data_IF_573033650352
#
_entry.id   IF_573033650352
#
_cell.length_a   1.000
_cell.length_b   1.000
_cell.length_c   1.000
_cell.angle_alpha   90.00
_cell.angle_beta   90.00
_cell.angle_gamma   90.00
#
_symmetry.space_group_name_H-M   'P 1'
#
loop_
_entity.id
_entity.type
_entity.pdbx_description
1 polymer ?
#
# COMPACT_ATOMS: atom_id res chain seq x y z
N UNK A 1 -29.10 -15.65 -14.03
CA UNK A 1 -28.45 -14.40 -13.77
C UNK A 1 -27.24 -15.09 -13.05
N UNK A 2 -26.43 -14.74 -13.81
CA UNK A 2 -24.80 -14.28 -13.16
C UNK A 2 -24.63 -13.32 -12.22
N UNK A 3 -24.57 -13.51 -11.08
CA UNK A 3 -24.65 -12.58 -9.72
C UNK A 3 -23.26 -11.61 -10.02
N UNK A 4 -23.40 -10.63 -9.78
CA UNK A 4 -22.45 -9.98 -9.94
C UNK A 4 -21.02 -10.07 -9.46
N UNK A 5 -20.00 -9.97 -10.08
CA UNK A 5 -18.44 -10.52 -8.75
C UNK A 5 -17.76 -9.01 -9.03
N UNK A 6 -18.09 -8.92 -7.89
CA UNK A 6 -17.51 -7.50 -7.07
C UNK A 6 -15.67 -7.51 -7.83
N UNK A 7 -15.05 -8.57 -8.13
CA UNK A 7 -13.35 -8.84 -8.58
C UNK A 7 -13.88 -8.86 -10.07
N UNK A 8 -14.56 -8.49 -10.66
CA UNK A 8 -14.61 -8.24 -12.33
C UNK A 8 -14.42 -6.83 -12.42
N UNK A 9 -14.57 -5.65 -11.48
CA UNK A 9 -14.26 -4.52 -12.15
C UNK A 9 -13.17 -4.29 -11.42
N UNK A 10 -12.01 -3.65 -12.18
CA UNK A 10 -10.61 -3.01 -11.74
C UNK A 10 -11.10 -2.07 -11.47
N UNK A 11 -10.74 -1.21 -10.07
CA UNK A 11 -10.40 0.01 -9.54
C UNK A 11 -9.33 0.11 -9.25
N UNK A 12 -8.58 0.93 -10.10
CA UNK A 12 -7.19 1.60 -10.01
C UNK A 12 -7.39 2.62 -8.22
N UNK A 13 -7.94 3.10 -7.73
CA UNK A 13 -8.25 3.35 -6.27
C UNK A 13 -8.55 2.79 -5.17
N UNK A 14 -8.12 1.23 -5.72
CA UNK A 14 -8.59 -0.05 -4.61
C UNK A 14 -7.60 0.43 -3.24
N UNK A 15 -8.02 0.62 -1.98
CA UNK A 15 -7.04 0.42 -1.36
C UNK A 15 -7.36 -0.54 -0.29
N UNK A 16 -7.92 -1.48 -0.56
CA UNK A 16 -7.71 -3.25 -0.12
C UNK A 16 -6.61 -3.47 -0.78
N UNK A 17 -5.10 -4.42 -0.03
CA UNK A 17 -4.37 -5.01 -0.36
C UNK A 17 -4.31 -6.18 -0.47
N UNK A 18 -5.65 -7.23 0.01
CA UNK A 18 -6.17 -8.46 -0.52
C UNK A 18 -6.67 -7.98 -1.12
N UNK A 19 -7.93 -7.27 -2.02
CA UNK A 19 -8.59 -7.28 -3.06
C UNK A 19 -7.29 -6.97 -4.24
N UNK A 20 -6.51 -5.99 -4.28
CA UNK A 20 -5.41 -6.00 -5.13
C UNK A 20 -4.92 -6.89 -5.69
N UNK A 21 -4.42 -7.88 -5.18
CA UNK A 21 -3.25 -9.14 -4.79
C UNK A 21 -4.29 -9.83 -5.74
N UNK A 22 -5.54 -10.21 -5.55
CA UNK A 22 -6.25 -11.26 -5.98
C UNK A 22 -6.51 -10.93 -7.33
N UNK A 23 -6.76 -9.21 -7.84
CA UNK A 23 -6.75 -8.77 -9.14
C UNK A 23 -5.50 -8.75 -9.89
N UNK A 24 -4.13 -8.99 -9.02
CA UNK A 24 -3.31 -8.89 -10.35
C UNK A 24 -3.02 -10.76 -10.30
N UNK A 25 -3.31 -11.60 -9.75
CA UNK A 25 -3.09 -12.97 -10.32
C UNK A 25 -4.35 -12.81 -11.40
N UNK A 26 -5.68 -12.38 -11.00
CA UNK A 26 -6.89 -12.57 -12.02
C UNK A 26 -7.01 -11.71 -13.63
N UNK A 27 -6.05 -10.72 -13.31
CA UNK A 27 -6.02 -9.80 -14.64
C UNK A 27 -4.79 -9.45 -15.41
N UNK A 28 -3.67 -9.84 -14.25
CA UNK A 28 -2.02 -9.62 -14.81
C UNK A 28 -1.62 -8.64 -13.81
N UNK A 29 -0.50 -8.48 -13.45
CA UNK A 29 0.05 -7.35 -13.10
C UNK A 29 0.07 -5.53 -13.34
N UNK A 30 0.32 -6.11 -15.10
CA UNK A 30 0.41 -4.49 -15.58
C UNK A 30 -1.27 -3.99 -15.71
N UNK A 31 -2.27 -4.42 -15.78
CA UNK A 31 -3.22 -4.37 -15.55
C UNK A 31 -3.46 -3.38 -14.44
N UNK A 32 -2.89 -3.65 -13.28
CA UNK A 32 -3.07 -3.34 -11.72
C UNK A 32 -2.09 -2.27 -11.89
N UNK A 33 -1.68 -1.90 -12.57
CA UNK A 33 -0.32 -1.02 -12.45
C UNK A 33 -1.32 0.54 -12.39
N UNK A 34 -1.08 1.21 -11.14
CA UNK A 34 -1.19 2.79 -10.93
C UNK A 34 -0.62 3.69 -11.31
N UNK A 35 0.33 3.66 -12.17
CA UNK A 35 1.29 4.88 -12.20
C UNK A 35 0.69 5.94 -12.66
N UNK A 36 -0.41 5.91 -13.83
CA UNK A 36 -1.30 7.06 -14.56
C UNK A 36 -2.18 7.75 -13.45
N UNK A 37 -2.28 7.28 -12.33
CA UNK A 37 -2.87 7.55 -11.15
C UNK A 37 -2.17 9.10 -11.26
N UNK A 38 -0.59 9.19 -11.41
CA UNK A 38 0.16 10.14 -10.56
C UNK A 38 0.60 11.14 -11.72
N UNK A 39 -0.38 10.80 -12.70
CA UNK A 39 0.16 11.95 -14.12
C UNK A 39 -0.24 12.82 -13.81
N UNK A 40 0.71 14.69 -14.11
CA UNK A 40 0.59 16.01 -13.90
C UNK A 40 -1.35 16.41 -13.94
N UNK A 41 -1.94 17.72 -13.72
CA UNK A 41 -1.14 18.38 -12.89
C UNK A 41 -1.20 18.16 -11.50
N UNK A 42 -1.71 17.83 -10.25
CA UNK A 42 -2.23 17.85 -9.09
C UNK A 42 -0.95 17.95 -8.65
N UNK A 43 -0.89 18.53 -7.17
CA UNK A 43 0.39 18.68 -6.33
C UNK A 43 -0.39 17.84 -5.58
N UNK A 44 -1.30 17.31 -5.06
CA UNK A 44 -1.38 16.70 -4.06
C UNK A 44 -1.37 15.38 -3.66
N UNK A 45 -0.18 15.10 -5.15
CA UNK A 45 0.49 13.49 -4.59
C UNK A 45 1.67 13.59 -5.62
N UNK A 46 2.17 15.47 -4.93
CA UNK A 46 3.78 15.28 -6.04
C UNK A 46 4.64 14.37 -5.63
N UNK A 47 4.61 14.12 -4.15
CA UNK A 47 5.49 13.23 -2.97
C UNK A 47 5.43 11.83 -3.98
N UNK A 48 4.53 11.18 -3.80
CA UNK A 48 4.27 10.16 -4.52
C UNK A 48 4.32 9.90 -6.14
N UNK A 49 3.90 11.03 -6.60
CA UNK A 49 4.56 10.62 -8.07
C UNK A 49 6.05 10.72 -8.54
N UNK A 50 6.86 11.58 -7.47
CA UNK A 50 8.55 11.64 -7.64
C UNK A 50 8.63 10.39 -7.09
N UNK A 51 8.49 9.78 -6.03
CA UNK A 51 8.74 7.94 -5.93
C UNK A 51 8.51 7.11 -6.98
N UNK A 52 7.22 6.99 -7.72
CA UNK A 52 6.89 6.26 -9.02
C UNK A 52 8.12 6.42 -9.99
N UNK A 53 8.15 7.91 -10.16
CA UNK A 53 9.06 8.36 -11.06
C UNK A 53 10.55 8.19 -10.79
N UNK A 54 11.06 8.22 -9.67
CA UNK A 54 12.43 7.37 -9.56
C UNK A 54 12.49 5.69 -9.55
N UNK A 55 11.30 5.47 -9.42
CA UNK A 55 11.43 3.79 -9.91
C UNK A 55 11.50 3.11 -10.87
N UNK A 56 10.38 3.93 -11.33
CA UNK A 56 10.06 3.69 -13.44
C UNK A 56 11.40 4.15 -13.90
N UNK A 57 12.49 5.48 -13.56
CA UNK A 57 13.67 5.76 -14.16
C UNK A 57 14.66 4.69 -13.89
N UNK A 58 14.70 4.27 -12.94
CA UNK A 58 15.83 2.89 -11.95
C UNK A 58 15.42 1.96 -12.80
N UNK A 59 13.59 1.18 -13.10
CA UNK A 59 13.91 0.23 -13.90
C UNK A 59 14.48 0.28 -15.44
N UNK A 60 14.11 1.34 -16.12
CA UNK A 60 14.58 1.74 -17.39
C UNK A 60 15.86 1.75 -17.34
N UNK A 61 17.06 2.45 -16.48
CA UNK A 61 18.26 2.85 -16.67
C UNK A 61 19.28 1.69 -15.88
N UNK A 62 19.02 1.00 -14.88
CA UNK A 62 19.45 0.17 -14.14
C UNK A 62 20.01 -0.85 -15.28
N UNK A 63 21.25 -1.26 -15.46
CA UNK A 63 21.63 -2.68 -15.99
C UNK A 63 22.56 -3.37 -15.30
N UNK A 64 22.29 -3.31 -14.28
CA UNK A 64 23.35 -4.59 -13.43
C UNK A 64 22.58 -6.12 -13.16
N UNK A 65 23.26 -6.81 -12.71
CA UNK A 65 22.68 -8.19 -12.31
C UNK A 65 21.39 -8.90 -11.78
N UNK A 66 21.15 -7.77 -11.08
CA UNK A 66 20.16 -7.96 -10.15
C UNK A 66 19.02 -7.16 -10.79
N UNK A 67 18.43 -6.77 -11.71
CA UNK A 67 17.32 -5.87 -12.22
C UNK A 67 16.42 -6.87 -12.13
N UNK A 68 15.00 -6.06 -11.94
CA UNK A 68 13.79 -6.50 -11.29
C UNK A 68 12.84 -5.01 -11.87
N UNK A 69 11.95 -5.35 -12.67
CA UNK A 69 10.83 -4.53 -13.03
C UNK A 69 9.73 -4.21 -11.90
N UNK A 70 9.83 -3.14 -11.55
CA UNK A 70 8.91 -3.23 -10.10
C UNK A 70 7.65 -1.89 -10.43
N UNK A 71 6.61 -2.51 -10.35
CA UNK A 71 5.41 -2.20 -10.74
C UNK A 71 4.37 -1.31 -9.41
N UNK A 72 4.57 -0.07 -9.42
CA UNK A 72 3.21 -0.08 -8.56
C UNK A 72 1.96 -0.66 -8.57
N UNK A 73 1.32 -0.48 -7.67
CA UNK A 73 0.08 -1.25 -7.37
C UNK A 73 -0.98 -1.41 -6.57
N UNK A 74 -0.32 0.03 -5.28
CA UNK A 74 -1.58 0.41 -4.15
C UNK A 74 -0.77 1.84 -4.34
N UNK A 75 -1.37 2.65 -3.54
CA UNK A 75 -1.06 3.70 -2.65
C UNK A 75 -1.83 3.95 -1.80
N UNK A 76 -1.90 4.67 -0.14
CA UNK A 76 -3.11 4.74 0.57
C UNK A 76 -3.29 3.48 1.02
N UNK A 77 -3.00 2.55 1.02
CA UNK A 77 -3.45 1.08 1.24
C UNK A 77 -3.72 0.64 2.71
N UNK A 78 -4.49 0.06 3.09
CA UNK A 78 -4.95 -0.94 4.06
C UNK A 78 -5.07 -2.18 3.75
N UNK A 79 -4.77 -3.44 4.73
CA UNK A 79 -4.01 -4.69 4.56
C UNK A 79 -5.98 -5.82 3.76
N UNK A 80 -7.19 -4.68 4.57
CA UNK A 80 -8.30 -5.67 4.27
C UNK A 80 -9.20 -4.02 4.27
N UNK A 81 -10.50 -4.37 3.61
CA UNK A 81 -11.52 -2.63 3.72
C UNK A 81 -11.74 -2.47 5.68
N UNK A 82 -11.54 -1.34 5.71
CA UNK A 82 -11.80 -1.09 6.95
C UNK A 82 -10.86 -2.09 8.16
N UNK A 83 -9.88 -2.07 7.89
CA UNK A 83 -8.84 -2.47 8.88
C UNK A 83 -7.74 -0.78 9.13
N UNK A 84 -7.98 -0.47 8.45
CA UNK A 84 -7.31 0.68 8.99
C UNK A 84 -7.81 1.77 9.40
N UNK A 85 -7.88 2.47 11.09
CA UNK A 85 -8.36 3.02 11.98
C UNK A 85 -7.39 4.33 12.18
N UNK A 86 -6.15 4.59 12.43
CA UNK A 86 -5.18 5.32 12.49
C UNK A 86 -4.22 5.52 11.63
N UNK A 87 -3.29 6.53 11.43
CA UNK A 87 -2.30 7.24 10.34
C UNK A 87 -1.11 6.08 10.00
N UNK A 88 -0.77 5.34 11.25
CA UNK A 88 -0.13 4.07 11.38
C UNK A 88 -0.64 2.88 10.95
N UNK A 89 -1.88 2.61 10.55
CA UNK A 89 -2.09 1.72 9.88
C UNK A 89 -2.28 1.60 8.79
N UNK A 90 -1.87 2.72 7.95
CA UNK A 90 -2.07 2.86 6.67
C UNK A 90 -0.81 2.74 5.49
N UNK A 91 -0.29 1.77 4.59
CA UNK A 91 0.51 1.78 3.51
C UNK A 91 0.76 2.84 2.96
N UNK A 92 1.96 3.47 2.62
CA UNK A 92 1.76 4.85 1.80
C UNK A 92 2.19 4.11 -0.22
N UNK A 93 2.78 3.07 -0.30
CA UNK A 93 2.94 2.94 -1.47
C UNK A 93 3.64 1.57 -1.50
N UNK A 94 2.97 0.82 -2.59
CA UNK A 94 3.31 -0.85 -2.70
C UNK A 94 3.25 -1.22 -4.44
N UNK A 95 4.83 -1.87 -4.55
CA UNK A 95 5.61 -1.81 -5.44
C UNK A 95 5.74 -3.34 -5.30
N UNK A 96 5.21 -4.69 -6.34
CA UNK A 96 5.39 -5.87 -6.51
C UNK A 96 6.26 -5.88 -7.67
N UNK A 97 7.16 -7.08 -8.13
CA UNK A 97 7.66 -7.74 -9.46
C UNK A 97 6.27 -8.82 -10.45
N UNK A 98 6.79 -9.03 -11.38
CA UNK A 98 5.63 -9.80 -11.91
C UNK A 98 5.67 -11.72 -11.12
N UNK A 99 6.24 -11.83 -10.75
CA UNK A 99 6.14 -13.29 -10.05
C UNK A 99 5.45 -12.89 -8.76
N UNK A 100 5.21 -11.91 -8.55
CA UNK A 100 4.29 -11.30 -7.29
C UNK A 100 5.02 -12.19 -5.86
N UNK A 101 6.32 -12.50 -5.77
CA UNK A 101 6.96 -12.90 -4.73
C UNK A 101 7.80 -11.68 -3.68
N UNK A 102 7.76 -10.76 -4.61
CA UNK A 102 8.92 -9.97 -3.88
C UNK A 102 7.96 -8.50 -3.97
N UNK A 103 7.97 -7.59 -2.45
CA UNK A 103 7.26 -6.22 -2.31
C UNK A 103 8.18 -5.20 -1.77
N UNK A 104 8.09 -4.45 -2.51
CA UNK A 104 8.62 -2.88 -2.23
C UNK A 104 7.73 -1.92 -1.76
N UNK A 105 7.46 -1.28 -0.40
CA UNK A 105 7.09 -0.37 0.56
C UNK A 105 7.58 0.70 0.83
N UNK A 106 7.57 2.13 0.53
CA UNK A 106 7.89 3.33 0.75
C UNK A 106 6.61 3.54 1.31
N UNK A 107 7.59 4.47 2.70
CA UNK A 107 6.85 4.93 3.40
C UNK A 107 6.80 6.74 3.20
N UNK A 108 5.92 7.27 2.92
CA UNK A 108 5.98 8.45 3.13
C UNK A 108 6.07 9.78 4.13
N UNK A 109 7.05 9.90 4.95
CA UNK A 109 6.65 10.38 6.31
C UNK A 109 7.16 11.83 6.12
N UNK A 110 6.59 12.51 7.50
CA UNK A 110 6.86 13.84 7.73
C UNK A 110 8.16 14.12 8.32
N UNK A 111 8.32 15.33 8.06
CA UNK A 111 9.77 16.07 9.00
C UNK A 111 9.62 15.51 10.47
N UNK A 112 10.57 14.50 10.84
CA UNK A 112 10.96 14.94 12.30
C UNK A 112 11.10 15.99 12.96
N UNK A 113 10.19 16.19 14.31
CA UNK A 113 9.74 17.81 14.83
C UNK A 113 10.62 17.43 16.45
N UNK A 114 10.84 18.44 16.83
CA UNK A 114 11.51 18.10 18.53
C UNK A 114 10.89 18.42 19.60
N UNK A 115 9.67 18.45 18.53
CA UNK A 115 8.21 17.99 19.58
C UNK A 115 7.47 16.77 20.10
N UNK A 116 8.58 15.73 20.12
CA UNK A 116 8.20 14.65 20.10
C UNK A 116 7.01 13.69 19.34
N UNK A 117 6.31 14.51 18.54
CA UNK A 117 4.98 14.08 17.88
C UNK A 117 5.69 12.80 16.83
N UNK A 118 6.74 13.18 16.04
CA UNK A 118 7.04 12.94 14.89
C UNK A 118 8.77 12.44 14.96
N UNK A 119 9.22 11.44 15.40
CA UNK A 119 10.61 11.02 15.27
C UNK A 119 10.87 9.65 13.88
N UNK A 120 12.19 9.75 14.14
CA UNK A 120 12.73 8.74 13.48
C UNK A 120 12.36 7.37 14.09
N UNK A 121 12.09 7.10 15.61
CA UNK A 121 12.02 5.76 15.69
C UNK A 121 10.64 5.72 15.32
N UNK A 122 9.66 6.95 15.53
CA UNK A 122 8.49 6.16 15.10
C UNK A 122 8.22 5.80 13.53
N UNK A 123 8.87 6.63 12.75
CA UNK A 123 9.09 6.35 10.95
C UNK A 123 9.82 4.49 11.20
N UNK A 124 10.50 4.18 12.13
CA UNK A 124 11.06 3.08 12.04
C UNK A 124 10.60 1.53 11.66
N UNK A 125 9.26 2.04 13.40
CA UNK A 125 8.92 1.17 13.73
C UNK A 125 7.80 0.90 13.07
N UNK A 126 6.78 2.21 12.60
CA UNK A 126 5.78 2.12 11.54
C UNK A 126 6.05 1.52 10.16
N UNK A 127 7.90 1.73 9.55
CA UNK A 127 7.83 1.05 8.11
C UNK A 127 7.94 -0.30 8.24
N UNK A 128 8.87 -0.80 9.61
CA UNK A 128 8.92 -2.23 9.45
C UNK A 128 7.33 -2.84 10.20
N UNK A 129 7.02 -2.28 10.93
CA UNK A 129 5.25 -2.99 10.90
C UNK A 129 4.41 -3.14 9.74
N UNK A 130 4.25 -1.38 8.59
CA UNK A 130 3.98 -2.36 7.44
C UNK A 130 4.70 -3.57 6.48
N UNK A 131 6.01 -3.79 6.48
CA UNK A 131 6.35 -5.08 6.17
C UNK A 131 6.04 -6.04 6.58
N UNK A 132 6.05 -6.18 7.78
CA UNK A 132 5.28 -7.26 9.13
C UNK A 132 4.30 -7.92 8.28
N UNK A 133 3.26 -6.69 8.28
CA UNK A 133 1.62 -6.66 7.71
C UNK A 133 1.53 -7.09 6.39
N UNK A 134 2.39 -6.56 5.89
CA UNK A 134 2.62 -6.71 4.29
C UNK A 134 3.03 -8.81 4.06
N UNK A 135 3.67 -8.72 4.42
CA UNK A 135 4.44 -10.27 4.68
C UNK A 135 3.19 -11.44 5.57
N UNK A 136 2.93 -10.77 6.23
CA UNK A 136 1.48 -12.00 7.23
C UNK A 136 0.52 -11.90 6.08
N UNK A 137 0.37 -11.22 5.39
CA UNK A 137 -1.19 -10.98 4.15
C UNK A 137 -0.33 -11.93 3.24
N UNK A 138 0.65 -12.27 3.09
CA UNK A 138 0.93 -12.80 1.42
C UNK A 138 1.41 -13.76 1.83
N UNK A 139 1.73 -14.19 3.13
CA UNK A 139 1.65 -15.29 3.59
C UNK A 139 0.60 -16.28 3.72
N UNK A 140 -0.73 -15.60 4.33
CA UNK A 140 -1.54 -16.04 4.73
C UNK A 140 -2.54 -16.22 3.56
N UNK A 141 -2.36 -15.42 2.19
CA UNK A 141 -2.91 -15.61 0.95
C UNK A 141 -2.12 -17.17 0.39
N UNK A 142 -1.40 -17.45 0.46
CA UNK A 142 -0.26 -18.08 0.18
C UNK A 142 -0.66 -19.69 0.73
N UNK A 143 -0.59 -19.64 1.73
CA UNK A 143 -0.62 -20.71 2.44
C UNK A 143 -1.99 -21.52 2.90
N UNK A 144 -2.95 -20.60 3.05
CA UNK A 144 -4.74 -20.92 3.01
C UNK A 144 -5.42 -20.46 1.73
N UNK A 145 -5.07 -19.87 1.29
CA UNK A 145 -5.84 -19.51 -0.15
C UNK A 145 -5.23 -19.95 -1.82
N UNK A 146 -4.17 -20.83 -1.72
CA UNK A 146 -3.24 -21.23 -2.82
C UNK A 146 -3.01 -20.34 -3.60
N UNK A 147 -3.00 -18.76 -3.40
CA UNK A 147 -2.60 -17.90 -3.96
C UNK A 147 -1.00 -17.62 -4.31
N UNK A 148 -1.27 -17.02 -5.63
CA UNK A 148 0.36 -16.77 -6.14
C UNK A 148 1.19 -17.56 -6.41
N UNK A 149 2.44 -16.88 -6.22
CA UNK A 149 3.70 -17.52 -6.13
C UNK A 149 3.77 -17.47 -4.54
N UNK A 150 5.14 -18.64 -4.20
CA UNK A 150 5.34 -18.41 -2.78
C UNK A 150 6.00 -17.24 -2.57
N UNK A 151 5.82 -16.63 -1.14
CA UNK A 151 6.47 -14.83 -0.85
C UNK A 151 7.92 -15.38 -0.63
N UNK A 152 8.27 -13.90 -0.71
CA UNK A 152 10.13 -14.43 -1.21
C UNK A 152 10.81 -13.64 -0.25
N UNK A 153 10.12 -11.99 -0.25
CA UNK A 153 10.43 -11.07 0.22
C UNK A 153 9.68 -9.55 0.78
N UNK A 154 9.44 -9.20 1.62
CA UNK A 154 8.85 -8.05 1.75
C UNK A 154 10.13 -6.48 1.64
N UNK A 155 10.34 -5.37 1.63
CA UNK A 155 11.46 -4.82 1.71
C UNK A 155 10.06 -3.33 2.16
N UNK A 156 10.66 -2.84 3.14
CA UNK A 156 10.89 -1.62 3.23
C UNK A 156 11.12 -0.20 3.88
N UNK A 157 11.17 0.52 3.36
CA UNK A 157 11.64 2.24 3.97
C UNK A 157 10.92 2.83 3.44
N UNK A 158 11.42 4.41 4.07
CA UNK A 158 10.53 5.88 4.19
C UNK A 158 11.46 6.64 3.96
N UNK A 159 10.63 8.20 3.06
CA UNK A 159 11.49 8.97 2.24
C UNK A 159 10.53 10.35 3.02
N UNK A 160 11.24 11.41 3.31
CA UNK A 160 10.73 12.56 3.94
C UNK A 160 10.91 14.47 3.35
N UNK A 161 9.99 15.10 3.52
CA UNK A 161 10.19 16.13 2.97
C UNK A 161 11.71 16.67 2.49
N UNK A 162 12.25 16.76 3.92
CA UNK A 162 13.98 17.16 4.25
C UNK A 162 14.75 15.92 3.48
N UNK A 163 14.54 15.27 2.44
CA UNK A 163 15.14 14.18 1.97
C UNK A 163 14.70 14.15 0.43
N UNK A 164 14.19 15.65 -0.10
CA UNK A 164 13.46 15.54 -1.07
C UNK A 164 12.62 14.12 -2.20
N UNK A 165 12.24 13.25 -1.28
CA UNK A 165 11.52 12.16 -1.40
C UNK A 165 11.77 10.85 -2.03
N UNK A 166 13.40 11.59 -1.91
CA UNK A 166 14.55 10.51 -2.48
C UNK A 166 14.39 8.74 -2.41
N UNK A 167 14.32 7.60 -2.70
CA UNK A 167 14.05 6.47 -2.54
C UNK A 167 16.18 5.93 -3.04
N UNK A 168 16.49 5.23 -1.85
CA UNK A 168 17.93 4.58 -2.07
C UNK A 168 17.69 3.72 -3.59
N UNK A 169 18.97 3.34 -4.10
CA UNK A 169 18.75 2.49 -5.01
C UNK A 169 19.14 1.07 -4.20
N UNK A 170 19.90 0.85 -3.94
CA UNK A 170 20.33 -0.12 -2.36
C UNK A 170 18.93 -0.72 -2.51
N UNK A 171 17.76 0.16 -2.45
CA UNK A 171 16.39 -1.07 -2.30
C UNK A 171 16.04 -1.49 -3.28
N UNK A 172 16.35 -0.89 -4.56
CA UNK A 172 15.35 -1.60 -5.63
C UNK A 172 16.08 -2.57 -6.22
N UNK A 173 17.03 -3.32 -5.56
CA UNK A 173 17.82 -4.65 -5.82
C UNK A 173 16.95 -5.55 -5.90
N UNK A 174 17.02 -6.12 -6.98
CA UNK A 174 16.37 -7.92 -6.95
C UNK A 174 16.69 -8.99 -6.47
N UNK A 175 17.66 -8.67 -5.14
CA UNK A 175 18.39 -9.51 -4.53
C UNK A 175 17.30 -10.24 -3.36
N UNK A 176 18.07 -11.61 -3.12
CA UNK A 176 16.90 -11.95 -2.18
C UNK A 176 17.93 -12.02 -0.61
N UNK A 177 18.78 -11.09 -0.68
CA UNK A 177 19.41 -10.60 0.46
C UNK A 177 19.45 -9.80 1.56
N UNK A 178 19.33 -9.30 2.74
CA UNK A 178 19.28 -8.27 3.33
C UNK A 178 20.36 -6.70 2.75
N UNK A 179 19.86 -6.08 2.43
CA UNK A 179 20.74 -4.92 1.41
C UNK A 179 21.04 -3.56 2.60
N UNK A 180 22.54 -3.32 2.20
CA UNK A 180 22.56 -2.00 3.32
C UNK A 180 21.75 -0.81 2.80
N UNK A 181 21.54 0.31 3.24
CA UNK A 181 21.03 0.96 2.56
C UNK A 181 22.60 2.21 2.43
N UNK A 182 22.62 3.00 1.07
CA UNK A 182 23.99 4.33 1.41
C UNK A 182 23.72 5.07 2.66
N UNK A 183 25.11 5.52 3.68
CA UNK A 183 25.07 6.11 4.58
C UNK A 183 24.52 7.61 4.54
N UNK A 184 23.83 7.76 5.28
CA UNK A 184 22.89 8.29 5.43
C UNK A 184 20.88 8.45 4.90
N UNK A 185 21.12 7.65 4.50
CA UNK A 185 19.54 6.99 3.91
C UNK A 185 18.75 6.22 5.00
N UNK A 186 17.27 6.14 4.82
CA UNK A 186 16.72 5.85 6.02
C UNK A 186 16.79 3.87 6.06
N UNK A 187 16.77 3.31 7.02
CA UNK A 187 16.83 1.78 7.43
C UNK A 187 16.16 1.16 6.06
N UNK A 188 16.89 -0.22 5.56
CA UNK A 188 15.85 -0.61 4.59
C UNK A 188 15.56 -2.14 5.59
N UNK A 189 14.08 -2.29 5.72
CA UNK A 189 13.78 -3.46 6.24
C UNK A 189 13.20 -4.47 5.12
N UNK A 190 14.09 -5.97 5.54
CA UNK A 190 14.01 -6.67 4.94
C UNK A 190 13.10 -7.92 5.67
N UNK A 191 12.28 -8.38 4.96
CA UNK A 191 11.32 -9.32 6.17
C UNK A 191 11.44 -10.73 4.82
N UNK A 192 11.45 -11.85 5.71
CA UNK A 192 10.88 -12.94 5.02
C UNK A 192 10.10 -13.61 5.47
N UNK A 193 9.60 -14.75 4.99
CA UNK A 193 8.18 -15.26 5.64
C UNK A 193 8.99 -16.55 6.88
N UNK A 194 10.19 -16.26 6.77
CA UNK A 194 10.41 -17.28 7.78
C UNK A 194 11.25 -16.08 9.08
N UNK A 195 11.26 -15.10 9.03
CA UNK A 195 11.69 -13.83 9.99
C UNK A 195 10.51 -12.40 9.74
N UNK A 196 9.49 -12.58 9.90
CA UNK A 196 8.42 -11.62 10.68
C UNK A 196 7.93 -11.79 11.38
N UNK A 197 7.04 -10.41 11.81
CA UNK A 197 6.32 -10.32 13.40
C UNK A 197 4.91 -10.63 12.28
N UNK A 198 4.01 -11.80 13.31
CA UNK A 198 3.19 -11.80 13.08
C UNK A 198 2.22 -10.48 13.19
N UNK A 199 0.94 -10.36 12.49
CA UNK A 199 0.27 -8.70 12.89
C UNK A 199 -1.30 -8.94 12.59
N UNK A 200 -1.64 -9.33 11.79
CA UNK A 200 -3.06 -10.02 11.22
C UNK A 200 -3.88 -10.37 12.72
N UNK A 201 -4.96 -9.25 12.81
CA UNK A 201 -6.06 -9.47 13.73
C UNK A 201 -6.77 -10.86 13.45
N UNK A 202 -7.99 -11.86 14.07
CA UNK A 202 -8.88 -12.36 13.47
C UNK A 202 -10.06 -11.58 12.74
N UNK A 203 -10.06 -10.75 13.37
CA UNK A 203 -11.63 -9.76 12.65
C UNK A 203 -10.70 -9.29 11.32
N UNK A 204 -9.47 -9.19 11.09
CA UNK A 204 -8.90 -9.10 9.48
C UNK A 204 -9.13 -9.81 8.91
N UNK A 205 -8.60 -11.36 9.41
CA UNK A 205 -8.80 -13.00 8.92
C UNK A 205 -9.73 -13.23 8.21
N UNK A 206 -10.67 -12.77 9.16
CA UNK A 206 -12.03 -13.15 9.08
C UNK A 206 -12.79 -12.66 7.88
N UNK A 207 -12.23 -10.89 7.26
CA UNK A 207 -12.65 -10.25 6.15
C UNK A 207 -11.56 -10.72 5.44
N UNK A 208 -10.70 -10.83 5.49
CA UNK A 208 -9.83 -11.72 4.14
C UNK A 208 -10.29 -12.74 3.70
N UNK A 209 -10.85 -13.80 4.08
CA UNK A 209 -11.51 -15.14 3.89
C UNK A 209 -12.54 -14.60 3.02
N UNK A 210 -13.52 -13.84 3.63
CA UNK A 210 -14.67 -13.28 2.69
C UNK A 210 -14.61 -12.78 1.52
N UNK A 211 -13.55 -11.67 1.21
CA UNK A 211 -12.78 -11.49 0.12
C UNK A 211 -12.28 -12.63 -0.70
N UNK A 212 -11.79 -13.54 -0.35
CA UNK A 212 -10.90 -14.66 -1.08
C UNK A 212 -12.32 -15.59 -1.89
N UNK A 213 -13.04 -15.60 -0.53
CA UNK A 213 -14.25 -16.54 -0.99
C UNK A 213 -14.94 -15.85 -2.30
N UNK A 214 -14.83 -14.89 -2.37
CA UNK A 214 -15.81 -13.87 -3.95
C UNK A 214 -14.18 -14.10 -5.04
N UNK A 215 -13.42 -13.94 -4.87
CA UNK A 215 -12.38 -14.55 -5.82
C UNK A 215 -12.36 -15.67 -6.65
N UNK A 216 -11.67 -16.03 -7.30
CA UNK A 216 -11.26 -17.43 -7.86
C UNK A 216 -10.31 -18.55 -7.32
N UNK A 217 -9.78 -18.09 -6.24
CA UNK A 217 -8.22 -18.25 -4.89
C UNK A 217 -9.14 -19.69 -4.67
N UNK A 218 -8.35 -20.87 -4.63
CA UNK A 218 -8.97 -22.28 -3.94
C UNK A 218 -8.33 -22.23 -2.31
N UNK A 219 -9.59 -22.42 -1.47
CA UNK A 219 -9.59 -22.82 0.05
C UNK A 219 -8.51 -23.87 0.12
N UNK A 220 -7.90 -23.83 1.04
CA UNK A 220 -6.33 -25.04 1.72
C UNK A 220 -7.75 -26.09 2.43
N UNK A 221 -7.34 -27.12 2.90
CA UNK A 221 -8.13 -27.64 3.74
C UNK A 221 -7.98 -27.38 5.18
N UNK A 222 -9.15 -27.90 6.04
CA UNK A 222 -8.81 -26.88 7.43
C UNK A 222 -8.16 -27.14 7.89
N UNK A 223 -6.91 -28.20 8.33
CA UNK A 223 -6.16 -27.89 9.44
C UNK A 223 -4.52 -27.03 8.50
N UNK A 224 -5.16 -27.01 6.92
CA UNK A 224 -3.96 -25.86 6.65
C UNK A 224 -3.78 -24.26 7.29
N UNK A 225 -4.97 -24.03 6.54
CA UNK A 225 -6.03 -22.73 7.07
C UNK A 225 -6.02 -22.49 8.24
N UNK A 226 -6.25 -23.30 9.38
CA UNK A 226 -5.03 -23.02 10.81
C UNK A 226 -4.24 -23.37 11.15
N UNK A 227 -3.36 -23.74 10.56
CA UNK A 227 -1.83 -23.10 10.87
C UNK A 227 -1.22 -22.18 9.94
N UNK A 228 -1.94 -21.60 9.03
CA UNK A 228 -1.77 -20.33 8.07
C UNK A 228 -2.14 -19.18 8.93
N UNK A 229 -3.21 -19.53 9.52
CA UNK A 229 -3.43 -18.83 10.78
C UNK A 229 -2.51 -18.37 11.98
N UNK A 230 -2.65 -19.31 12.46
CA UNK A 230 -1.81 -19.08 13.89
C UNK A 230 -0.28 -18.67 13.51
N UNK A 231 0.08 -18.90 12.08
CA UNK A 231 1.37 -18.36 11.16
C UNK A 231 1.22 -16.66 11.60
N UNK A 232 0.29 -16.06 11.35
CA UNK A 232 0.03 -14.90 10.80
C UNK A 232 -0.77 -14.03 12.42
N UNK A 233 -1.34 -14.62 12.76
CA UNK A 233 -2.34 -14.34 13.83
C UNK A 233 -1.36 -12.65 14.61
N UNK A 234 -1.44 -11.87 15.23
CA UNK A 234 -1.06 -11.25 16.17
C UNK A 234 -2.14 -10.49 16.84
N UNK A 235 -1.65 -9.66 17.89
CA UNK A 235 -2.57 -9.08 18.71
C UNK A 235 -3.09 -7.30 18.10
N UNK A 236 -3.49 -6.82 19.35
CA UNK A 236 -3.66 -5.48 19.42
C UNK A 236 -2.42 -4.74 19.61
N UNK A 237 -1.88 -5.44 20.98
CA UNK A 237 -0.60 -4.89 21.82
C UNK A 237 0.68 -5.00 21.08
N UNK A 238 0.33 -6.05 20.05
CA UNK A 238 1.92 -6.30 19.02
C UNK A 238 1.96 -4.92 17.91
N UNK A 239 1.05 -4.04 17.78
CA UNK A 239 0.88 -2.80 17.08
C UNK A 239 2.07 -1.69 17.97
N UNK A 240 2.45 -1.24 16.94
CA UNK A 240 3.83 -0.59 17.55
C UNK A 240 2.88 0.81 18.07
N UNK A 241 4.07 0.69 19.22
CA UNK A 241 3.72 2.08 20.00
C UNK A 241 4.36 3.59 19.57
N UNK A 242 3.80 4.53 19.39
CA UNK A 242 3.94 5.66 18.97
C UNK A 242 3.37 6.85 19.38
N UNK A 243 4.36 7.79 18.77
CA UNK A 243 3.65 9.22 19.03
C UNK A 243 2.39 9.36 18.60
N UNK A 244 1.39 10.48 19.47
CA UNK A 244 -0.25 11.03 19.48
C UNK A 244 -0.36 11.10 18.25
N UNK A 245 0.63 11.84 17.30
CA UNK A 245 0.23 11.86 15.93
C UNK A 245 -0.24 11.30 15.14
N UNK A 246 0.69 9.90 15.36
CA UNK A 246 0.62 8.88 14.55
C UNK A 246 -0.75 7.82 14.85
N UNK A 247 -1.21 8.09 16.35
CA UNK A 247 -2.78 7.67 16.60
C UNK A 247 -4.19 8.56 16.24
N UNK A 248 -4.26 9.72 15.34
CA UNK A 248 -5.02 9.83 14.91
C UNK A 248 -5.41 9.81 13.55
N UNK A 249 -6.47 9.78 13.65
CA UNK A 249 -7.49 9.12 12.46
C UNK A 249 -6.73 9.69 11.14
N UNK A 250 -6.42 9.29 10.11
CA UNK A 250 -6.65 10.16 8.73
C UNK A 250 -7.19 11.49 8.54
N UNK A 251 -6.93 13.06 8.69
CA UNK A 251 -7.24 14.02 8.09
C UNK A 251 -8.14 13.78 7.06
N UNK A 252 -9.59 13.79 6.71
CA UNK A 252 -10.37 13.85 5.80
C UNK A 252 -10.05 15.58 5.11
N UNK A 253 -9.40 15.84 3.86
CA UNK A 253 -9.32 16.94 3.67
C UNK A 253 -10.55 17.29 2.54
N UNK A 254 -11.08 18.79 2.56
CA UNK A 254 -11.75 19.02 1.10
C UNK A 254 -10.43 19.53 0.36
N UNK A 255 -10.26 18.76 -0.95
CA UNK A 255 -9.62 19.49 -2.25
C UNK A 255 -9.73 20.82 -3.34
N UNK A 256 -10.99 21.47 -2.21
CA UNK A 256 -11.13 22.63 -2.70
C UNK A 256 -10.88 23.84 -1.91
N UNK A 257 -11.50 23.59 -0.45
CA UNK A 257 -11.71 24.87 0.30
C UNK A 257 -10.36 24.12 1.78
N UNK A 258 -9.73 22.72 1.76
CA UNK A 258 -8.86 22.54 2.62
C UNK A 258 -9.14 22.42 4.06
N UNK A 259 -10.41 22.43 4.19
CA UNK A 259 -11.20 22.40 5.63
C UNK A 259 -10.96 20.85 5.67
N UNK A 260 -10.17 20.52 6.96
CA UNK A 260 -10.29 19.12 7.53
C UNK A 260 -11.26 19.23 8.17
N UNK A 261 -11.61 17.87 8.33
CA UNK A 261 -13.50 17.28 8.56
C UNK A 261 -13.03 15.81 9.51
N UNK A 262 -13.55 15.75 10.81
CA UNK A 262 -13.36 14.63 11.01
C UNK A 262 -14.88 13.60 10.46
N UNK A 263 -15.45 13.86 9.90
CA UNK A 263 -16.43 13.68 9.43
C UNK A 263 -15.99 12.68 8.00
N UNK A 264 -16.98 12.30 7.71
CA UNK A 264 -17.08 11.33 5.98
C UNK A 264 -17.00 12.55 4.83
N UNK A 265 -15.78 13.10 4.10
CA UNK A 265 -16.16 14.18 3.33
C UNK A 265 -16.94 13.08 1.96
N UNK A 266 -17.38 13.53 1.24
CA UNK A 266 -18.03 12.93 -0.21
C UNK A 266 -16.81 12.87 -0.82
N UNK A 267 -16.96 11.65 -1.53
CA UNK A 267 -15.61 11.42 -2.33
C UNK A 267 -16.07 11.50 -3.87
N UNK A 268 -15.71 11.80 -4.86
CA UNK A 268 -15.39 11.96 -6.00
C UNK A 268 -16.25 10.61 -6.40
N UNK A 269 -17.58 10.75 -7.12
CA UNK A 269 -18.34 9.78 -7.38
C UNK A 269 -17.33 8.71 -8.62
N UNK A 270 -16.74 9.36 -9.67
CA UNK A 270 -15.79 9.07 -10.41
C UNK A 270 -14.52 8.34 -10.35
N UNK A 271 -13.62 9.59 -10.08
CA UNK A 271 -12.31 9.17 -9.64
C UNK A 271 -11.90 8.46 -8.10
N UNK A 272 -12.84 8.39 -7.26
CA UNK A 272 -12.83 8.53 -6.10
C UNK A 272 -11.79 8.41 -5.05
N UNK A 273 -10.59 9.92 -5.91
CA UNK A 273 -9.58 9.87 -5.37
C UNK A 273 -9.63 11.38 -4.49
N UNK A 274 -9.80 12.62 -5.15
CA UNK A 274 -10.99 13.66 -4.77
C UNK A 274 -11.97 13.62 -3.20
N UNK A 275 -12.16 14.46 -2.63
CA UNK A 275 -12.99 14.16 -1.04
C UNK A 275 -13.59 16.07 -0.78
N UNK A 276 -14.95 15.86 -0.74
CA UNK A 276 -15.05 17.49 -0.73
C UNK A 276 -16.37 17.49 0.31
N UNK A 277 -16.04 18.52 1.08
CA UNK A 277 -16.89 18.73 2.69
C UNK A 277 -18.46 18.90 2.36
N UNK A 278 -18.76 19.28 0.56
CA UNK A 278 -19.90 19.98 -0.22
C UNK A 278 -20.20 19.69 -1.84
N UNK A 279 -21.29 19.30 -2.13
CA UNK A 279 -21.46 19.45 -3.38
C UNK A 279 -20.97 20.46 -3.97
N UNK A 280 -20.88 22.08 -3.67
CA UNK A 280 -20.53 23.26 -4.00
C UNK A 280 -18.41 23.24 -4.12
N UNK A 281 -18.27 22.45 -2.92
CA UNK A 281 -16.72 22.27 -3.04
C UNK A 281 -16.12 21.69 -4.26
N UNK A 282 -17.25 20.39 -4.64
CA UNK A 282 -17.04 19.82 -5.43
C UNK A 282 -17.33 20.28 -7.06
N UNK A 283 -18.59 21.06 -7.19
CA UNK A 283 -18.47 22.06 -7.90
C UNK A 283 -17.30 23.12 -8.70
N UNK A 284 -17.15 23.35 -7.63
CA UNK A 284 -15.68 25.04 -7.80
C UNK A 284 -14.70 24.38 -7.71
N UNK A 285 -14.49 23.34 -7.60
CA UNK A 285 -13.28 22.70 -7.78
C UNK A 285 -12.89 21.88 -9.12
N UNK A 286 -14.56 21.39 -9.76
CA UNK A 286 -15.10 20.55 -10.64
C UNK A 286 -14.01 21.70 -12.33
N UNK A 287 -13.48 22.41 -12.56
CA UNK A 287 -12.71 23.24 -13.90
C UNK A 287 -11.40 22.75 -13.63
N UNK A 288 -10.74 22.70 -12.35
CA UNK A 288 -9.25 21.88 -12.32
C UNK A 288 -9.66 20.08 -11.89
N UNK A 289 -10.42 19.79 -11.19
CA UNK A 289 -10.52 18.44 -11.23
C UNK A 289 -10.43 17.64 -12.39
N UNK A 290 -11.98 17.78 -13.23
CA UNK A 290 -12.11 17.33 -14.08
C UNK A 290 -10.96 17.02 -15.73
N UNK A 291 -9.61 17.65 -15.47
CA UNK A 291 -8.85 17.45 -15.89
C UNK A 291 -7.83 15.67 -15.76
N UNK A 292 -8.32 15.24 -14.49
CA UNK A 292 -7.42 14.27 -14.18
C UNK A 292 -8.67 13.48 -13.82
N UNK A 293 -9.98 13.53 -13.56
CA UNK A 293 -10.64 12.98 -13.05
C UNK A 293 -11.15 11.44 -13.87
N UNK A 294 -10.48 12.02 -15.09
CA UNK A 294 -11.20 10.70 -15.78
C UNK A 294 -9.75 9.97 -16.49
N UNK A 295 -8.43 10.37 -15.96
CA UNK A 295 -7.18 9.50 -16.11
C UNK A 295 -7.36 7.89 -15.49
N UNK A 296 -8.92 7.62 -14.94
CA UNK A 296 -8.67 6.67 -13.87
C UNK A 296 -10.07 5.44 -14.88
N UNK A 297 -10.44 5.79 -15.81
CA UNK A 297 -11.15 5.35 -16.68
C UNK A 297 -10.58 4.86 -18.15
N UNK A 298 -9.88 4.18 -18.53
CA UNK A 298 -8.76 3.84 -19.36
C UNK A 298 -8.16 2.17 -19.38
N UNK A 299 -9.61 1.62 -18.96
CA UNK A 299 -9.67 0.00 -19.44
C UNK A 299 -10.71 -0.74 -18.97
N UNK A 300 -11.72 -0.39 -20.26
CA UNK A 300 -12.93 -0.99 -20.53
C UNK A 300 -12.33 -2.10 -21.98
#
# INVERSE_FOLDING_TARGET
>A
MRSFNPMMILNKSETSATRRLLQCTGFGLYMNDISSKFAPPDDDFASRRAIVHQVAKWCETYTGQNKVEWVPILYLYEIVKGSAKRQRDWGHLLFTEPTLSCFLIVMIMPGPCNCGNYSHHDHDVITRYQADRMMSLVTYLHDAWDWGNAPNWVRATYTTPNRGFMVDSAFLLGVNEAVTPTKGAPPIFHVTPDAFTPTLLDSELERIDNVCTQGRQKRAGPAAVEAARLRVLGTKEDRPDVGEAWMNKNPRECANCHAVKDKALMICSRCKLAQYCSKECQKAHWSYHKIWCKTASAAA
#
